data_IF_425073332324
#
_entry.id   IF_425073332324
#
_cell.length_a   1.000
_cell.length_b   1.000
_cell.length_c   1.000
_cell.angle_alpha   90.00
_cell.angle_beta   90.00
_cell.angle_gamma   90.00
#
_symmetry.space_group_name_H-M   'P 1'
#
loop_
_entity.id
_entity.type
_entity.pdbx_description
1 polymer ?
#
# COMPACT_ATOMS: atom_id res chain seq x y z
N UNK A 1 -3.21 14.79 10.72
CA UNK A 1 -3.38 14.92 9.28
C UNK A 1 -4.11 13.61 9.15
N UNK A 2 -5.34 12.92 8.88
CA UNK A 2 -5.34 11.77 7.91
C UNK A 2 -5.28 12.04 6.62
N UNK A 3 -4.46 11.67 6.22
CA UNK A 3 -4.11 10.83 4.89
C UNK A 3 -5.24 10.01 4.70
N UNK A 4 -5.99 10.31 3.18
CA UNK A 4 -6.59 9.87 2.95
C UNK A 4 -6.95 10.14 1.33
N UNK A 5 -6.72 9.36 0.20
CA UNK A 5 -7.05 7.87 0.20
C UNK A 5 -5.99 7.53 -1.18
N UNK A 6 -5.14 6.13 -1.28
CA UNK A 6 -4.73 5.45 -2.53
C UNK A 6 -6.20 4.95 -2.61
N UNK A 7 -7.72 6.00 -3.27
CA UNK A 7 -8.61 5.76 -3.63
C UNK A 7 -9.32 4.01 -3.58
N UNK A 8 -9.64 3.38 -2.73
CA UNK A 8 -9.62 2.26 -2.41
C UNK A 8 -10.83 1.78 -3.08
N UNK A 9 -11.61 2.48 -2.65
CA UNK A 9 -13.45 1.80 -2.92
C UNK A 9 -13.37 2.14 -4.57
N UNK A 10 -12.80 3.01 -5.40
CA UNK A 10 -12.71 3.31 -6.91
C UNK A 10 -12.05 2.15 -7.64
N UNK A 11 -11.10 1.57 -6.85
CA UNK A 11 -10.47 0.25 -7.60
C UNK A 11 -11.31 -0.77 -7.50
N UNK A 12 -12.14 -0.82 -6.45
CA UNK A 12 -11.99 -2.08 -5.56
C UNK A 12 -13.78 -2.21 -6.56
N UNK A 13 -14.21 -1.46 -6.76
CA UNK A 13 -15.80 -1.39 -7.98
C UNK A 13 -15.08 -1.32 -9.32
N UNK A 14 -14.38 -1.58 -9.60
CA UNK A 14 -13.64 -1.33 -11.28
C UNK A 14 -12.78 -3.11 -11.61
N UNK A 15 -13.15 -4.19 -10.45
CA UNK A 15 -12.64 -5.34 -10.51
C UNK A 15 -10.84 -5.42 -10.00
N UNK A 16 -10.57 -4.09 -9.05
CA UNK A 16 -9.33 -4.64 -8.75
C UNK A 16 -9.53 -5.23 -7.09
N UNK A 17 -8.78 -6.59 -6.66
CA UNK A 17 -9.11 -7.59 -5.39
C UNK A 17 -8.09 -6.82 -4.67
N UNK A 18 -6.96 -6.33 -4.71
CA UNK A 18 -6.27 -6.27 -3.80
C UNK A 18 -5.02 -5.01 -4.44
N UNK A 19 -4.74 -4.09 -3.22
CA UNK A 19 -3.62 -3.15 -3.39
C UNK A 19 -2.46 -3.33 -2.66
N UNK A 20 -1.50 -3.25 -3.55
CA UNK A 20 -0.18 -3.42 -3.05
C UNK A 20 0.41 -1.86 -2.40
N UNK A 21 1.20 -1.70 -1.46
CA UNK A 21 1.86 0.08 -1.38
C UNK A 21 2.78 -0.24 -0.41
N UNK A 22 3.33 1.21 0.30
CA UNK A 22 4.06 1.19 1.34
C UNK A 22 3.60 2.20 2.15
N UNK A 23 3.59 2.07 3.77
CA UNK A 23 3.09 2.91 4.71
C UNK A 23 3.94 3.56 5.18
N UNK A 24 4.32 4.88 5.14
CA UNK A 24 5.69 5.44 5.60
C UNK A 24 5.92 6.04 6.74
N UNK A 25 6.73 5.92 7.51
CA UNK A 25 7.25 5.25 8.56
C UNK A 25 8.00 6.86 8.76
N UNK A 26 8.74 7.12 8.28
CA UNK A 26 9.52 8.23 8.49
C UNK A 26 10.16 9.00 6.77
N UNK A 27 8.79 9.91 6.64
CA UNK A 27 9.34 10.48 5.31
C UNK A 27 9.93 11.40 5.06
N UNK A 28 10.91 12.10 6.40
CA UNK A 28 12.06 12.61 5.58
C UNK A 28 12.90 11.93 5.34
N UNK A 29 13.71 10.74 5.97
CA UNK A 29 14.24 10.00 5.35
C UNK A 29 13.80 8.91 3.72
N UNK A 30 12.73 8.76 3.76
CA UNK A 30 12.31 8.37 2.71
C UNK A 30 12.56 9.36 1.55
N UNK A 31 11.89 10.50 1.62
CA UNK A 31 12.63 11.31 0.65
C UNK A 31 14.06 11.47 0.26
N UNK A 32 14.89 11.25 1.55
CA UNK A 32 16.65 11.54 1.45
C UNK A 32 16.88 9.97 0.40
N UNK A 33 16.13 9.21 0.78
CA UNK A 33 16.75 7.74 0.22
C UNK A 33 15.91 7.87 -1.25
N UNK A 34 14.74 8.62 -1.74
CA UNK A 34 14.32 8.66 -2.98
C UNK A 34 15.08 9.24 -3.70
N UNK A 35 15.69 10.16 -2.85
CA UNK A 35 16.62 11.71 -3.79
C UNK A 35 17.94 11.18 -4.06
N UNK A 36 18.40 10.38 -3.50
CA UNK A 36 19.97 9.55 -3.64
C UNK A 36 19.55 8.49 -4.92
N UNK A 37 18.09 8.01 -5.37
CA UNK A 37 17.77 7.55 -6.30
C UNK A 37 17.59 5.78 -5.75
N UNK A 38 17.46 5.85 -4.63
CA UNK A 38 16.90 4.39 -3.85
C UNK A 38 15.90 4.00 -4.32
N UNK A 39 15.56 2.75 -4.73
CA UNK A 39 14.47 1.89 -5.31
C UNK A 39 14.01 1.16 -3.96
N UNK A 40 13.23 0.22 -4.26
CA UNK A 40 12.20 -0.08 -3.20
C UNK A 40 13.15 -1.25 -2.69
N UNK A 41 13.93 -1.77 -2.31
CA UNK A 41 15.14 -2.50 -1.78
C UNK A 41 15.48 -2.07 -0.72
N UNK A 42 15.04 -0.65 -0.05
CA UNK A 42 16.04 0.51 0.75
C UNK A 42 14.98 1.03 1.47
N UNK A 43 13.41 0.76 1.38
CA UNK A 43 12.63 1.49 2.08
C UNK A 43 12.53 0.39 3.73
N UNK A 44 13.00 -0.37 3.94
CA UNK A 44 12.56 -1.59 4.47
C UNK A 44 12.91 -0.94 6.15
N UNK A 45 13.33 0.29 6.06
CA UNK A 45 13.45 0.71 7.75
C UNK A 45 12.51 2.16 7.82
N UNK A 46 12.34 2.91 6.88
CA UNK A 46 11.43 4.46 6.28
C UNK A 46 9.99 3.92 5.89
N UNK A 47 9.73 2.56 5.56
CA UNK A 47 8.28 2.09 5.35
C UNK A 47 8.24 0.71 5.31
N UNK A 48 6.55 0.46 5.69
CA UNK A 48 6.21 -0.97 5.42
C UNK A 48 5.43 -1.30 4.46
N UNK A 49 5.35 -2.39 4.05
CA UNK A 49 4.48 -3.30 2.96
C UNK A 49 3.80 -3.24 3.56
N UNK A 50 2.53 -2.67 3.00
CA UNK A 50 0.86 -3.04 3.42
C UNK A 50 0.38 -3.45 1.46
N UNK A 51 -0.96 -4.68 1.84
CA UNK A 51 -2.17 -4.93 0.74
C UNK A 51 -3.17 -4.40 1.61
N UNK A 52 -3.94 -3.77 0.85
CA UNK A 52 -5.37 -3.32 0.98
C UNK A 52 -6.53 -4.88 0.29
N UNK A 53 -7.07 -5.50 1.17
CA UNK A 53 -7.63 -6.46 -0.09
C UNK A 53 -9.25 -6.48 0.09
N UNK A 54 -10.01 -6.23 -0.77
CA UNK A 54 -11.85 -6.09 -0.54
C UNK A 54 -12.16 -7.39 -0.23
N UNK A 55 -12.44 -7.54 1.07
CA UNK A 55 -13.60 -8.79 1.78
C UNK A 55 -14.97 -8.73 1.65
N UNK A 56 -15.69 -8.14 0.35
CA UNK A 56 -16.54 -8.30 -0.10
C UNK A 56 -17.05 -9.59 -1.12
N UNK A 57 -15.75 -10.73 -1.22
CA UNK A 57 -15.88 -11.44 -2.35
C UNK A 57 -15.76 -12.56 -1.61
N UNK A 58 -15.95 -12.81 0.08
CA UNK A 58 -16.29 -13.77 0.65
C UNK A 58 -17.44 -15.11 -0.09
N UNK A 59 -16.24 -15.85 -1.48
CA UNK A 59 -17.40 -17.20 -1.86
C UNK A 59 -16.83 -17.76 -0.75
N UNK A 60 -17.37 -18.25 0.16
CA UNK A 60 -17.13 -19.84 0.81
C UNK A 60 -16.83 -20.51 0.24
N UNK A 61 -15.42 -20.62 -0.20
CA UNK A 61 -15.15 -22.49 -0.93
C UNK A 61 -14.99 -23.26 0.54
N UNK A 62 -16.03 -24.40 0.75
CA UNK A 62 -16.19 -25.56 0.90
C UNK A 62 -14.60 -26.11 0.28
N UNK A 63 -13.86 -26.72 1.48
CA UNK A 63 -13.55 -27.84 1.34
C UNK A 63 -13.70 -28.92 2.14
#
# INVERSE_FOLDING_TARGET
MNIIEAWPPSFFKRGVHGLGGIRILDQRKLLQVVSEGGSDYFFEKEAEKLCLVCHSLVETIHW
#
